data_IF_326185764146
#
_entry.id   IF_326185764146
#
_cell.length_a   1.000
_cell.length_b   1.000
_cell.length_c   1.000
_cell.angle_alpha   90.00
_cell.angle_beta   90.00
_cell.angle_gamma   90.00
#
_symmetry.space_group_name_H-M   'P 1'
#
loop_
_entity.id
_entity.type
_entity.pdbx_description
1 polymer ?
#
# COMPACT_ATOMS: atom_id res chain seq x y z
N UNK A 1 -23.81 2.44 -7.74
CA UNK A 1 -22.52 1.72 -7.36
C UNK A 1 -21.44 2.46 -7.57
N UNK A 2 -20.60 2.54 -6.09
CA UNK A 2 -19.22 3.09 -5.99
C UNK A 2 -18.71 2.57 -7.03
N UNK A 3 -17.88 3.21 -8.06
CA UNK A 3 -16.89 2.41 -8.98
C UNK A 3 -15.51 2.45 -8.40
N UNK A 4 -15.53 1.17 -7.64
CA UNK A 4 -13.72 1.08 -7.11
C UNK A 4 -13.29 0.61 -7.78
N UNK A 5 -13.57 0.09 -8.87
CA UNK A 5 -12.40 -0.42 -9.94
C UNK A 5 -11.44 -0.32 -9.94
N UNK A 6 -10.74 0.77 -9.68
CA UNK A 6 -9.38 1.47 -9.21
C UNK A 6 -8.44 0.75 -8.21
N UNK A 7 -9.29 0.91 -7.31
CA UNK A 7 -8.78 0.32 -6.19
C UNK A 7 -8.37 -1.29 -6.20
N UNK A 8 -8.99 -1.62 -6.72
CA UNK A 8 -9.02 -3.34 -6.91
C UNK A 8 -8.22 -3.57 -7.63
N UNK A 9 -7.53 -2.97 -8.61
CA UNK A 9 -6.57 -3.09 -9.58
C UNK A 9 -5.39 -2.26 -9.26
N UNK A 10 -5.64 -1.23 -8.09
CA UNK A 10 -4.49 -1.04 -7.94
C UNK A 10 -3.52 -1.74 -6.62
N UNK A 11 -4.50 -2.29 -5.87
CA UNK A 11 -4.37 -3.17 -5.27
C UNK A 11 -3.50 -5.30 -5.41
N UNK A 12 -4.03 -4.81 -6.82
CA UNK A 12 -3.85 -6.39 -7.29
C UNK A 12 -2.29 -5.99 -8.03
N UNK A 13 -2.53 -4.44 -8.46
CA UNK A 13 -0.75 -4.28 -8.70
C UNK A 13 0.17 -4.77 -7.66
N UNK A 14 -0.10 -4.12 -6.48
CA UNK A 14 0.90 -3.98 -5.04
C UNK A 14 1.14 -5.72 -4.68
N UNK A 15 -0.13 -6.20 -4.84
CA UNK A 15 0.06 -7.64 -3.98
C UNK A 15 0.81 -8.13 -5.10
N UNK A 16 0.57 -8.33 -6.67
CA UNK A 16 0.55 -9.13 -7.52
C UNK A 16 1.91 -8.96 -8.69
N UNK A 17 2.43 -7.85 -8.63
CA UNK A 17 3.11 -7.10 -9.67
C UNK A 17 4.08 -5.68 -9.07
N UNK A 18 4.63 -5.96 -7.92
CA UNK A 18 5.25 -5.43 -6.97
C UNK A 18 5.85 -3.79 -7.67
N UNK A 19 6.96 -4.61 -9.11
CA UNK A 19 7.53 -3.88 -9.51
C UNK A 19 7.10 -2.88 -9.79
N UNK A 20 5.30 -2.65 -10.44
CA UNK A 20 4.87 -1.75 -11.00
C UNK A 20 4.82 -0.46 -10.16
N UNK A 21 5.19 -0.18 -8.63
CA UNK A 21 4.87 -0.03 -7.99
C UNK A 21 6.35 1.50 -8.21
N UNK A 22 7.60 0.83 -8.38
CA UNK A 22 8.83 1.15 -8.46
C UNK A 22 8.34 2.91 -9.44
N UNK A 23 8.01 3.24 -10.41
CA UNK A 23 8.05 4.10 -11.41
C UNK A 23 6.33 4.85 -10.58
N UNK A 24 5.70 4.60 -9.62
CA UNK A 24 4.47 5.39 -9.00
C UNK A 24 5.89 6.04 -7.75
N UNK A 25 6.44 5.31 -7.13
CA UNK A 25 7.55 5.55 -6.16
C UNK A 25 8.46 6.63 -6.51
N UNK A 26 9.06 6.36 -7.47
CA UNK A 26 9.81 7.72 -8.49
C UNK A 26 9.70 8.57 -8.57
N UNK A 27 7.99 8.70 -9.27
CA UNK A 27 7.25 9.92 -9.47
C UNK A 27 7.01 10.64 -8.25
N UNK A 28 6.27 10.11 -7.24
CA UNK A 28 5.63 10.96 -6.29
C UNK A 28 6.56 11.27 -5.24
N UNK A 29 7.84 10.77 -4.93
CA UNK A 29 8.99 10.81 -4.18
C UNK A 29 10.33 11.44 -4.24
N UNK A 30 10.15 11.68 -6.00
CA UNK A 30 11.44 12.18 -6.42
C UNK A 30 12.17 11.27 -6.47
N UNK A 31 12.53 10.09 -6.34
CA UNK A 31 13.27 8.48 -6.29
C UNK A 31 13.78 8.62 -7.45
N UNK A 32 14.77 7.81 -7.66
CA UNK A 32 15.36 7.29 -8.90
C UNK A 32 15.76 5.91 -8.83
N UNK A 33 15.00 4.83 -8.09
CA UNK A 33 14.93 3.57 -7.96
C UNK A 33 15.19 3.02 -9.66
N UNK A 34 16.21 1.87 -9.73
CA UNK A 34 16.14 1.38 -11.15
C UNK A 34 14.91 0.18 -11.44
N UNK A 35 14.39 0.04 -12.24
CA UNK A 35 13.35 -0.94 -12.48
C UNK A 35 13.54 -2.54 -11.65
N UNK A 36 14.49 -3.10 -11.53
CA UNK A 36 15.34 -4.20 -11.43
C UNK A 36 15.70 -4.07 -9.36
N UNK A 37 15.57 -2.50 -9.13
CA UNK A 37 15.31 -2.61 -7.55
C UNK A 37 14.89 -3.66 -6.58
N UNK A 38 15.29 -4.31 -5.83
CA UNK A 38 15.16 -5.11 -4.79
C UNK A 38 13.49 -4.89 -4.28
N UNK A 39 12.50 -5.79 -4.31
CA UNK A 39 11.39 -5.20 -3.22
C UNK A 39 10.67 -6.21 -2.28
N UNK A 40 10.64 -5.72 -0.57
CA UNK A 40 10.60 -6.50 -0.27
C UNK A 40 8.79 -6.37 0.34
N UNK A 41 8.37 -7.17 0.07
CA UNK A 41 6.30 -6.61 -0.05
C UNK A 41 6.12 -7.45 2.09
N UNK A 42 6.07 -6.28 2.58
CA UNK A 42 5.90 -6.69 4.02
C UNK A 42 4.26 -6.81 4.13
N UNK A 43 3.86 -8.38 4.48
CA UNK A 43 2.41 -8.88 4.19
C UNK A 43 1.89 -8.50 5.88
N UNK A 44 1.35 -7.58 6.54
CA UNK A 44 0.54 -7.75 7.59
C UNK A 44 -0.66 -7.70 7.46
N UNK A 45 -1.38 -9.29 7.28
CA UNK A 45 -3.14 -9.17 7.60
C UNK A 45 -2.96 -9.01 8.52
N UNK A 46 -3.61 -7.95 8.87
CA UNK A 46 -4.41 -7.29 9.87
C UNK A 46 -5.84 -8.06 10.04
N UNK A 47 -6.08 -8.64 11.22
CA UNK A 47 -7.24 -9.15 11.10
C UNK A 47 -7.50 -8.30 12.41
N UNK A 48 -8.92 -7.48 12.33
CA UNK A 48 -9.50 -6.77 12.99
C UNK A 48 -10.22 -7.31 13.86
N UNK A 49 -10.71 -6.93 15.40
CA UNK A 49 -12.06 -7.19 15.75
C UNK A 49 -12.64 -7.78 15.66
N UNK A 50 -13.55 -7.25 14.13
CA UNK A 50 -14.73 -7.59 13.51
C UNK A 50 -14.42 -8.78 12.63
N UNK A 51 -13.76 -9.38 12.77
CA UNK A 51 -13.05 -10.87 12.16
C UNK A 51 -12.38 -9.91 10.28
N UNK A 52 -12.67 -8.59 10.17
CA UNK A 52 -12.23 -8.29 9.10
C UNK A 52 -10.91 -8.17 8.52
N UNK A 53 -10.32 -8.43 7.55
CA UNK A 53 -8.79 -9.11 6.91
C UNK A 53 -8.49 -7.29 6.20
N UNK A 54 -7.60 -6.76 6.86
CA UNK A 54 -7.30 -5.52 6.18
C UNK A 54 -6.00 -6.20 5.77
N UNK A 55 -5.69 -5.92 4.50
CA UNK A 55 -4.60 -6.40 3.93
C UNK A 55 -3.37 -4.43 3.60
N UNK A 56 -2.14 -4.26 4.40
CA UNK A 56 -1.58 -3.63 4.22
C UNK A 56 -0.77 -3.63 2.63
N UNK A 57 -0.40 -2.51 2.10
CA UNK A 57 -0.05 -2.01 0.61
C UNK A 57 1.50 -1.62 1.53
N UNK A 58 2.03 -2.62 2.40
CA UNK A 58 3.59 -2.01 3.04
C UNK A 58 4.72 -2.36 2.10
N UNK A 59 5.92 -1.90 1.74
CA UNK A 59 6.77 -2.11 0.35
C UNK A 59 8.25 -1.71 1.19
N UNK A 60 9.04 -2.15 1.01
CA UNK A 60 10.55 -1.94 1.61
C UNK A 60 11.00 -2.09 -0.02
N UNK A 61 11.71 -0.58 0.13
CA UNK A 61 12.40 -0.49 -0.85
C UNK A 61 13.97 0.42 -0.30
N UNK A 62 14.97 -0.48 -0.69
CA UNK A 62 16.77 0.22 -0.69
C UNK A 62 16.30 0.38 0.65
N UNK A 63 16.02 -0.52 1.50
CA UNK A 63 15.95 0.46 2.92
C UNK A 63 14.92 0.97 3.64
N UNK A 64 14.10 1.81 2.70
CA UNK A 64 13.26 2.70 3.06
C UNK A 64 12.09 1.96 2.77
N UNK A 65 10.77 2.01 3.96
CA UNK A 65 9.05 1.69 3.81
C UNK A 65 8.50 2.43 3.10
N UNK A 66 8.03 2.35 2.79
CA UNK A 66 6.52 2.63 1.80
C UNK A 66 5.50 2.19 2.10
N UNK A 67 4.27 3.02 3.09
CA UNK A 67 3.04 2.57 3.00
C UNK A 67 2.19 3.25 1.97
N UNK A 68 2.02 2.78 1.15
CA UNK A 68 0.95 3.48 0.13
C UNK A 68 -0.61 3.01 -0.72
N UNK A 69 -1.62 3.23 -0.33
CA UNK A 69 -3.28 3.20 -0.34
C UNK A 69 -4.03 3.82 -1.57
N UNK A 70 -4.57 3.30 -2.04
CA UNK A 70 -5.31 3.93 -3.16
C UNK A 70 -6.85 3.82 -2.96
N UNK A 71 -7.53 4.81 -2.87
CA UNK A 71 -9.25 5.51 -2.91
C UNK A 71 -9.76 5.72 -4.00
N UNK A 72 -10.51 5.58 -4.58
CA UNK A 72 -11.19 6.10 -5.80
C UNK A 72 -12.67 7.24 -5.11
N UNK A 73 -12.78 6.96 -3.81
CA UNK A 73 -13.85 7.49 -3.37
C UNK A 73 -13.40 8.89 -2.53
N UNK A 74 -13.95 10.12 -3.64
CA UNK A 74 -12.93 11.04 -2.57
C UNK A 74 -14.03 11.72 -1.53
N UNK A 75 -13.38 11.02 -0.02
CA UNK A 75 -13.62 10.83 1.22
C UNK A 75 -12.34 11.22 2.00
N UNK A 76 -12.19 11.20 3.72
CA UNK A 76 -11.35 10.97 4.69
C UNK A 76 -11.24 9.37 5.30
N UNK A 77 -12.24 8.73 4.67
CA UNK A 77 -11.46 7.26 5.30
C UNK A 77 -10.36 6.79 5.02
N UNK A 78 -9.79 6.71 3.82
CA UNK A 78 -8.19 6.25 3.28
C UNK A 78 -7.30 6.96 4.38
N UNK A 79 -7.42 8.38 4.64
CA UNK A 79 -6.77 8.51 5.70
C UNK A 79 -6.92 7.92 7.33
N UNK A 80 -7.51 8.03 7.32
CA UNK A 80 -8.03 7.38 8.78
C UNK A 80 -7.67 5.82 8.67
N UNK A 81 -7.74 5.16 7.45
CA UNK A 81 -7.19 3.61 7.65
C UNK A 81 -5.93 4.22 7.76
N UNK A 82 -5.15 4.58 6.94
CA UNK A 82 -3.69 5.01 7.11
C UNK A 82 -2.66 4.94 8.41
N UNK A 83 -3.76 6.16 9.08
CA UNK A 83 -3.41 6.09 10.41
C UNK A 83 -3.61 4.97 11.83
N UNK A 84 -4.65 4.34 11.47
CA UNK A 84 -4.73 3.10 11.74
C UNK A 84 -4.16 2.08 11.77
N UNK A 85 -3.50 1.25 10.63
CA UNK A 85 -2.80 0.83 10.06
C UNK A 85 -0.78 1.44 10.03
N UNK A 86 -0.42 2.16 10.12
CA UNK A 86 0.63 2.96 10.89
C UNK A 86 0.70 2.57 12.40
N UNK A 87 -0.20 2.67 13.28
CA UNK A 87 -0.39 2.49 14.80
C UNK A 87 -0.24 0.96 14.78
N UNK A 88 -1.17 -0.52 14.29
CA UNK A 88 -1.02 -1.55 14.17
C UNK A 88 0.61 -1.79 13.53
N UNK A 89 1.00 -1.90 12.66
CA UNK A 89 2.73 -1.76 11.93
C UNK A 89 3.32 -1.61 13.50
N UNK A 90 3.24 -0.44 14.14
CA UNK A 90 4.28 0.05 15.04
C UNK A 90 4.04 -0.58 16.50
N UNK A 91 2.93 -1.72 16.72
CA UNK A 91 3.00 -2.49 17.93
C UNK A 91 3.67 -3.69 17.35
N UNK A 92 3.55 -4.16 16.33
CA UNK A 92 4.13 -5.60 16.10
C UNK A 92 6.01 -5.46 16.17
#
# INVERSE_FOLDING_TARGET
>A
MNNTIFDDVFRTMIEKMPYLAVPLINEVFHTSYPENVPIVQLRNEHQQENGEIITDSCLKIAGKLYHIECQSVDDTTMAIRMIEYDFSIAIE
#
